data_IF_593287557055
#
_entry.id   IF_593287557055
#
_cell.length_a   1.000
_cell.length_b   1.000
_cell.length_c   1.000
_cell.angle_alpha   90.00
_cell.angle_beta   90.00
_cell.angle_gamma   90.00
#
_symmetry.space_group_name_H-M   'P 1'
#
loop_
_entity.id
_entity.type
_entity.pdbx_description
1 polymer ?
#
# COMPACT_ATOMS: atom_id res chain seq x y z
N UNK A 1 38.30 -15.55 3.58
CA UNK A 1 37.39 -15.18 2.28
C UNK A 1 35.95 -15.40 3.04
N UNK A 2 35.53 -14.24 3.95
CA UNK A 2 34.44 -14.72 4.71
C UNK A 2 32.83 -14.76 3.60
N UNK A 3 31.81 -15.26 3.83
CA UNK A 3 30.70 -15.76 3.33
C UNK A 3 29.83 -14.25 4.07
N UNK A 4 30.17 -12.99 3.34
CA UNK A 4 29.58 -11.72 3.50
C UNK A 4 29.86 -10.84 2.30
N UNK A 5 29.52 -11.33 1.12
CA UNK A 5 29.65 -9.93 0.23
C UNK A 5 28.21 -10.53 -0.44
N UNK A 6 27.24 -11.38 -0.35
CA UNK A 6 25.91 -11.42 -0.87
C UNK A 6 25.34 -10.19 -0.55
N UNK A 7 24.72 -9.68 -1.37
CA UNK A 7 23.27 -8.46 -1.74
C UNK A 7 22.47 -9.22 -0.65
N UNK A 8 22.38 -8.26 0.67
CA UNK A 8 21.38 -8.81 1.93
C UNK A 8 19.75 -7.78 1.19
N UNK A 9 19.13 -9.25 1.11
CA UNK A 9 17.91 -8.97 0.70
C UNK A 9 16.87 -8.33 2.22
N UNK A 10 16.48 -7.16 1.15
CA UNK A 10 15.78 -6.14 2.44
C UNK A 10 13.96 -6.01 1.88
N UNK A 11 13.54 -6.98 2.63
CA UNK A 11 11.68 -7.39 2.93
C UNK A 11 11.05 -6.61 3.65
N UNK A 12 10.05 -5.59 3.41
CA UNK A 12 8.90 -5.25 4.03
C UNK A 12 7.83 -6.48 3.56
N UNK A 13 6.80 -6.20 4.90
CA UNK A 13 6.15 -7.29 4.79
C UNK A 13 4.85 -6.68 5.42
N UNK A 14 3.85 -6.48 5.24
CA UNK A 14 2.76 -5.52 5.38
C UNK A 14 1.31 -6.39 6.24
N UNK A 15 0.81 -6.29 7.52
CA UNK A 15 -0.35 -7.03 7.85
C UNK A 15 -1.66 -6.52 7.40
N UNK A 16 -2.76 -7.54 7.91
CA UNK A 16 -3.82 -6.68 7.53
C UNK A 16 -4.72 -5.79 9.08
N UNK A 17 -5.26 -5.15 8.76
CA UNK A 17 -5.87 -3.97 9.98
C UNK A 17 -6.95 -3.17 9.53
N UNK A 18 -7.74 -3.24 8.28
CA UNK A 18 -8.69 -2.08 8.06
C UNK A 18 -7.97 -0.62 8.55
N UNK A 19 -9.05 0.30 8.49
CA UNK A 19 -8.15 1.85 9.20
C UNK A 19 -7.16 1.95 10.02
N UNK A 20 -6.59 0.37 10.83
CA UNK A 20 -5.69 0.78 11.90
C UNK A 20 -4.09 0.43 10.90
N UNK A 21 -4.37 0.41 9.70
CA UNK A 21 -2.89 0.14 8.45
C UNK A 21 -2.31 1.30 8.93
N UNK A 22 -3.24 2.70 8.89
CA UNK A 22 -2.29 3.84 9.10
C UNK A 22 -1.77 3.94 10.20
N UNK A 23 -1.42 3.04 11.44
CA UNK A 23 -0.64 3.04 12.16
C UNK A 23 0.82 2.66 11.62
N UNK A 24 0.52 1.26 10.82
CA UNK A 24 1.78 0.55 9.90
C UNK A 24 2.37 1.82 8.94
N UNK A 25 1.65 2.40 8.40
CA UNK A 25 2.29 3.49 7.41
C UNK A 25 2.53 4.71 8.17
N UNK A 26 2.16 5.39 9.36
CA UNK A 26 3.39 5.94 10.13
C UNK A 26 4.37 5.59 10.68
N UNK A 27 4.32 4.77 11.10
CA UNK A 27 5.97 3.68 11.33
C UNK A 27 6.97 3.53 10.08
N UNK A 28 6.10 3.32 9.39
CA UNK A 28 7.30 3.36 7.75
C UNK A 28 7.82 4.69 7.30
N UNK A 29 6.53 5.94 7.67
CA UNK A 29 7.36 6.89 7.74
C UNK A 29 7.93 7.38 8.63
N UNK A 30 8.04 7.51 9.84
CA UNK A 30 9.21 7.85 10.48
C UNK A 30 10.88 7.04 10.22
N UNK A 31 10.25 5.57 9.76
CA UNK A 31 11.49 5.58 9.25
C UNK A 31 12.50 5.61 7.73
N UNK A 32 11.18 5.93 7.07
CA UNK A 32 11.83 6.63 5.52
C UNK A 32 12.05 7.66 6.02
N UNK A 33 11.79 9.01 6.70
CA UNK A 33 12.07 10.39 7.00
C UNK A 33 13.41 10.55 7.55
N UNK A 34 13.54 9.37 8.43
CA UNK A 34 14.40 9.15 9.28
C UNK A 34 15.92 8.74 8.08
N UNK A 35 15.56 7.57 7.20
CA UNK A 35 16.58 7.31 6.02
C UNK A 35 16.69 8.84 5.43
N UNK A 36 15.83 9.33 5.24
CA UNK A 36 15.93 10.52 3.97
C UNK A 36 16.86 11.53 4.92
N UNK A 37 16.26 11.93 5.77
CA UNK A 37 17.16 12.92 6.63
C UNK A 37 18.90 12.51 6.80
N UNK A 38 18.99 11.51 6.80
CA UNK A 38 20.77 10.95 6.88
C UNK A 38 21.18 11.57 5.38
N UNK A 39 20.27 11.09 4.30
CA UNK A 39 21.00 10.88 2.95
C UNK A 39 20.91 12.59 2.48
N UNK A 40 20.09 13.32 2.97
CA UNK A 40 20.49 14.65 2.66
C UNK A 40 21.16 14.89 3.54
N UNK A 41 21.79 14.95 4.85
CA UNK A 41 23.40 15.16 5.48
C UNK A 41 24.16 14.84 4.91
N UNK A 42 24.15 13.64 3.87
CA UNK A 42 25.09 13.54 3.13
C UNK A 42 25.37 13.82 1.78
N UNK A 43 24.00 14.63 1.51
CA UNK A 43 23.47 15.08 0.27
C UNK A 43 23.11 14.34 -0.88
N UNK A 44 22.82 13.38 -0.67
CA UNK A 44 22.07 11.91 -1.36
C UNK A 44 20.44 12.52 -1.61
N UNK A 45 19.88 12.53 -2.50
CA UNK A 45 18.39 12.50 -2.64
C UNK A 45 17.24 11.58 -2.22
N UNK A 46 16.48 12.15 -1.65
CA UNK A 46 15.72 11.34 -0.71
C UNK A 46 14.96 9.99 -1.65
N UNK A 47 14.87 8.63 -0.91
CA UNK A 47 14.48 7.26 -1.88
C UNK A 47 12.72 7.69 -1.27
N UNK A 48 12.28 6.47 -2.19
CA UNK A 48 11.27 5.87 -1.83
C UNK A 48 11.09 4.59 -1.38
N UNK A 49 10.17 3.90 -0.84
CA UNK A 49 10.49 2.36 -0.49
C UNK A 49 10.76 1.45 -1.61
N UNK A 50 9.75 1.57 -2.58
CA UNK A 50 10.66 0.66 -3.42
C UNK A 50 11.84 0.96 -4.30
N UNK A 51 12.77 1.78 -3.82
CA UNK A 51 14.09 1.54 -4.11
C UNK A 51 15.02 1.04 -2.92
N UNK A 52 14.51 0.60 -1.47
CA UNK A 52 15.15 0.54 -0.42
C UNK A 52 14.80 -1.11 -0.49
N UNK A 53 13.18 -1.63 -0.53
CA UNK A 53 12.73 -2.88 -0.16
C UNK A 53 13.05 -3.72 -1.14
N UNK A 54 13.60 -4.67 -1.19
CA UNK A 54 13.36 -5.76 -2.87
C UNK A 54 12.54 -6.28 -2.90
N UNK A 55 11.54 -6.84 -2.08
CA UNK A 55 10.19 -7.02 -1.97
C UNK A 55 9.06 -6.28 -0.96
N UNK A 56 8.13 -6.23 -1.63
CA UNK A 56 7.02 -5.38 -0.57
C UNK A 56 5.58 -6.18 -0.77
N UNK A 57 5.70 -6.71 0.28
CA UNK A 57 4.04 -8.29 0.54
C UNK A 57 3.15 -7.43 1.76
N UNK A 58 1.80 -7.90 1.29
CA UNK A 58 0.85 -7.80 2.25
C UNK A 58 0.11 -8.56 1.80
N UNK A 59 -1.14 -8.64 3.03
CA UNK A 59 -2.10 -9.25 3.07
C UNK A 59 -3.58 -8.34 3.58
N UNK A 60 -4.63 -8.42 3.03
CA UNK A 60 -5.76 -7.49 3.07
C UNK A 60 -5.40 -5.72 2.58
N UNK A 61 -5.90 -5.08 3.41
CA UNK A 61 -5.23 -3.54 3.38
C UNK A 61 -3.80 -3.76 3.60
N UNK A 62 -2.63 -4.28 3.59
CA UNK A 62 -1.51 -4.55 3.94
C UNK A 62 -1.17 -4.53 2.10
N UNK A 63 -1.86 -5.65 1.33
CA UNK A 63 -1.56 -5.56 0.07
C UNK A 63 -1.72 -5.09 -0.75
N UNK A 64 -3.07 -4.02 -0.54
CA UNK A 64 -3.35 -2.50 -0.58
C UNK A 64 -2.00 -1.39 -0.57
N UNK A 65 -1.59 -1.45 0.26
CA UNK A 65 -0.12 -0.84 0.62
C UNK A 65 0.72 -0.84 -0.23
N UNK A 66 1.20 -2.48 -0.04
CA UNK A 66 1.91 -2.96 -0.60
C UNK A 66 1.98 -2.63 -2.40
N UNK A 67 0.84 -2.79 -2.96
CA UNK A 67 1.02 -2.20 -4.30
C UNK A 67 0.95 -0.61 -4.50
N UNK A 68 0.27 0.52 -3.40
CA UNK A 68 0.81 1.68 -3.57
C UNK A 68 2.26 2.25 -3.69
N UNK A 69 2.79 1.41 -2.75
CA UNK A 69 4.27 1.58 -2.22
C UNK A 69 4.96 0.91 -3.68
N UNK A 70 5.04 -0.49 -3.77
CA UNK A 70 6.00 -0.78 -4.74
C UNK A 70 5.42 -0.63 -6.14
N UNK A 71 4.08 -1.07 -6.43
CA UNK A 71 3.69 -0.87 -7.97
C UNK A 71 3.28 0.19 -8.31
N UNK A 72 3.02 1.36 -7.92
CA UNK A 72 2.78 2.62 -7.94
C UNK A 72 3.77 3.73 -7.54
N UNK A 73 4.78 3.12 -6.92
CA UNK A 73 6.06 3.47 -6.52
C UNK A 73 5.93 5.03 -5.64
N UNK A 74 4.59 4.96 -4.98
CA UNK A 74 4.28 6.18 -4.11
C UNK A 74 5.43 5.89 -2.78
N UNK A 75 5.59 7.38 -2.49
CA UNK A 75 6.54 7.27 -1.59
C UNK A 75 5.28 7.46 -0.30
N UNK A 76 6.03 7.30 1.10
CA UNK A 76 4.89 7.24 2.17
C UNK A 76 3.56 7.90 2.33
N UNK A 77 4.40 9.45 2.50
CA UNK A 77 2.98 10.63 2.28
C UNK A 77 2.14 10.18 1.33
N UNK A 78 1.80 10.47 0.13
CA UNK A 78 1.15 9.51 -0.96
C UNK A 78 0.15 8.64 -0.79
N UNK A 79 0.68 7.70 -0.60
CA UNK A 79 0.12 6.42 0.12
C UNK A 79 -0.95 6.49 1.60
N UNK A 80 0.01 7.62 2.60
CA UNK A 80 -1.23 7.54 3.24
C UNK A 80 -2.44 8.62 3.34
N UNK A 81 -1.98 9.75 2.03
CA UNK A 81 -3.50 10.26 1.66
C UNK A 81 -3.97 9.83 0.63
N UNK A 82 -3.42 8.65 0.38
CA UNK A 82 -4.56 7.73 -0.83
C UNK A 82 -5.13 6.73 -0.10
N UNK A 83 -4.34 6.31 1.05
CA UNK A 83 -4.93 5.27 2.48
C UNK A 83 -6.35 5.81 3.38
N UNK A 84 -5.98 6.76 3.23
CA UNK A 84 -7.00 7.83 4.15
C UNK A 84 -8.53 8.00 3.09
N UNK A 85 -8.31 8.37 1.71
CA UNK A 85 -9.26 8.47 0.68
C UNK A 85 -10.07 6.96 0.54
N UNK A 86 -9.35 5.92 0.10
CA UNK A 86 -10.04 4.72 0.39
C UNK A 86 -10.49 4.11 1.55
N UNK A 87 -10.35 4.35 2.84
CA UNK A 87 -10.46 4.07 3.72
C UNK A 87 -11.94 5.10 4.15
N UNK A 88 -12.14 5.99 3.79
CA UNK A 88 -13.17 6.96 3.61
C UNK A 88 -14.52 6.50 3.01
N UNK A 89 -13.87 6.14 1.67
CA UNK A 89 -14.71 5.89 -0.11
C UNK A 89 -15.80 4.27 1.21
N UNK A 90 -14.80 3.49 1.49
CA UNK A 90 -15.13 1.92 1.69
C UNK A 90 -15.68 2.59 3.26
N UNK A 91 -15.16 2.92 4.53
CA UNK A 91 -15.93 2.69 5.95
C UNK A 91 -16.82 4.24 6.12
N UNK A 92 -17.39 5.12 5.39
CA UNK A 92 -17.89 5.91 5.20
C UNK A 92 -19.37 5.63 4.42
N UNK A 93 -20.09 4.81 5.81
CA UNK A 93 -21.50 4.67 5.62
C UNK A 93 -22.40 4.56 4.27
N UNK A 94 -22.72 2.63 4.09
CA UNK A 94 -24.05 2.73 4.05
C UNK A 94 -24.05 1.04 4.25
N UNK A 95 -25.00 0.55 5.36
CA UNK A 95 -25.64 -0.57 5.00
C UNK A 95 -26.18 -1.05 6.96
N UNK A 96 -27.55 -0.92 6.82
CA UNK A 96 -28.12 -0.67 8.34
C UNK A 96 -27.68 -1.44 9.12
N UNK A 97 -27.71 -1.14 10.55
CA UNK A 97 -27.39 -2.06 11.80
C UNK A 97 -27.90 -3.47 11.67
N UNK A 98 -28.53 -4.33 10.90
CA UNK A 98 -28.80 -5.32 11.00
C UNK A 98 -27.76 -6.36 9.83
N UNK A 99 -27.45 -7.18 9.88
CA UNK A 99 -26.52 -8.27 9.53
C UNK A 99 -27.31 -9.43 8.73
N UNK A 100 -28.48 -9.46 9.12
CA UNK A 100 -29.38 -10.19 8.38
C UNK A 100 -30.88 -9.79 7.13
N UNK A 101 -30.46 -10.21 6.25
CA UNK A 101 -31.81 -9.56 5.00
C UNK A 101 -33.35 -10.01 5.68
N UNK A 102 -33.78 -9.57 5.45
CA UNK A 102 -35.76 -10.10 6.05
C UNK A 102 -35.79 -11.79 5.40
N UNK A 103 -34.83 -12.09 4.73
CA UNK A 103 -34.67 -13.84 3.59
C UNK A 103 -33.33 -14.63 4.70
N UNK A 104 -33.20 -14.36 5.59
CA UNK A 104 -31.56 -15.01 6.61
C UNK A 104 -30.67 -14.83 5.78
N UNK A 105 -30.34 -14.48 4.37
CA UNK A 105 -29.39 -14.01 3.78
C UNK A 105 -28.43 -12.75 4.58
N UNK A 106 -26.68 -13.52 4.81
CA UNK A 106 -25.97 -12.66 5.85
C UNK A 106 -25.56 -11.16 4.42
N UNK A 107 -25.37 -10.72 5.04
CA UNK A 107 -25.20 -9.27 4.58
C UNK A 107 -23.55 -9.02 4.28
N UNK A 108 -22.85 -8.53 3.40
CA UNK A 108 -21.55 -7.90 3.58
C UNK A 108 -21.56 -6.36 4.16
N UNK A 109 -20.88 -6.06 5.17
CA UNK A 109 -20.79 -4.95 5.88
C UNK A 109 -20.21 -3.39 5.19
N UNK A 110 -19.67 -3.79 3.61
CA UNK A 110 -18.99 -3.04 3.16
C UNK A 110 -19.57 -3.36 1.48
N UNK A 111 -19.83 -2.03 0.65
CA UNK A 111 -20.21 -2.20 -0.53
C UNK A 111 -18.88 -2.87 -1.28
N UNK A 112 -18.73 -3.59 -2.15
CA UNK A 112 -17.26 -4.09 -2.92
C UNK A 112 -17.01 -2.91 -4.24
N UNK A 113 -18.14 -2.62 -4.62
CA UNK A 113 -18.16 -1.44 -5.36
C UNK A 113 -17.28 -0.61 -5.46
N UNK A 114 -17.85 0.46 -4.44
CA UNK A 114 -17.19 1.20 -3.53
C UNK A 114 -15.50 1.19 -3.45
N UNK A 115 -14.94 -0.04 -2.85
CA UNK A 115 -13.82 -0.66 -3.15
C UNK A 115 -12.56 -0.84 -3.79
N UNK A 116 -13.42 -1.12 -5.03
CA UNK A 116 -13.33 -1.33 -6.46
C UNK A 116 -13.13 -0.30 -7.02
N UNK A 117 -13.79 0.91 -6.85
CA UNK A 117 -14.06 2.39 -7.68
C UNK A 117 -12.92 3.02 -7.23
N UNK A 118 -12.59 3.29 -5.54
CA UNK A 118 -11.77 3.91 -4.61
C UNK A 118 -10.13 3.29 -5.39
N UNK A 119 -10.29 1.83 -5.18
CA UNK A 119 -8.83 1.15 -6.08
C UNK A 119 -8.35 1.56 -7.67
N UNK A 120 -9.75 1.52 -8.11
CA UNK A 120 -9.77 2.16 -9.83
C UNK A 120 -9.33 3.49 -9.69
N UNK A 121 -9.88 4.53 -8.81
CA UNK A 121 -9.68 5.72 -8.63
C UNK A 121 -7.64 6.24 -8.71
N UNK A 122 -7.46 5.37 -7.94
CA UNK A 122 -5.99 5.40 -7.31
C UNK A 122 -5.00 5.11 -8.23
N UNK A 123 -5.23 3.79 -9.06
CA UNK A 123 -4.74 3.54 -10.23
C UNK A 123 -4.44 4.48 -11.61
N UNK A 124 -5.66 4.81 -11.35
CA UNK A 124 -5.80 6.21 -12.76
C UNK A 124 -4.84 7.58 -12.33
N UNK A 125 -5.21 7.93 -11.17
CA UNK A 125 -4.43 8.80 -10.70
C UNK A 125 -2.69 8.63 -10.96
N UNK A 126 -2.17 7.33 -10.57
CA UNK A 126 -1.21 7.35 -11.11
C UNK A 126 -0.71 7.06 -12.14
N UNK A 127 -1.55 7.56 -13.05
CA UNK A 127 -1.52 7.47 -14.95
C UNK A 127 -1.39 6.05 -15.28
N UNK A 128 -1.80 4.91 -14.37
CA UNK A 128 -1.62 3.31 -14.71
C UNK A 128 -3.64 2.98 -15.23
N UNK A 129 -3.58 2.26 -16.67
CA UNK A 129 -4.39 1.63 -16.83
C UNK A 129 -5.34 0.77 -15.61
N UNK A 130 -6.42 1.01 -15.86
CA UNK A 130 -7.42 -0.34 -14.84
C UNK A 130 -7.26 -1.44 -15.53
N UNK A 131 -6.78 -1.66 -16.34
CA UNK A 131 -6.20 -3.37 -16.68
C UNK A 131 -4.99 -3.58 -17.06
N UNK A 132 -4.07 -2.72 -15.96
CA UNK A 132 -2.84 -2.91 -15.89
C UNK A 132 -2.96 -4.03 -15.39
N UNK A 133 -2.26 -5.13 -15.97
CA UNK A 133 -1.72 -6.17 -14.97
C UNK A 133 -0.73 -5.75 -13.91
N UNK A 134 -0.70 -6.38 -12.41
CA UNK A 134 0.27 -6.52 -11.59
C UNK A 134 1.36 -6.40 -12.31
N UNK A 135 1.78 -7.65 -12.59
CA UNK A 135 2.98 -8.37 -13.54
C UNK A 135 2.65 -8.02 -14.88
N UNK A 136 3.30 -6.70 -15.55
CA UNK A 136 3.15 -5.87 -16.97
C UNK A 136 4.47 -6.06 -17.68
N UNK A 137 5.54 -7.25 -17.03
CA UNK A 137 6.71 -7.51 -17.77
C UNK A 137 7.68 -6.38 -17.68
N UNK A 138 7.28 -5.69 -17.03
CA UNK A 138 8.45 -4.51 -16.60
C UNK A 138 9.15 -4.88 -15.39
N UNK A 139 11.06 -4.83 -15.95
CA UNK A 139 11.62 -5.05 -15.25
C UNK A 139 12.16 -4.20 -13.66
N UNK A 140 11.95 -3.84 -12.38
CA UNK A 140 11.40 -3.70 -11.42
C UNK A 140 12.45 -3.76 -10.53
N UNK A 141 13.47 -3.02 -9.55
CA UNK A 141 13.86 -3.41 -8.36
C UNK A 141 13.44 -3.88 -7.47
N UNK A 142 12.80 -3.37 -6.74
CA UNK A 142 11.50 -3.99 -5.94
C UNK A 142 10.51 -4.72 -6.40
N UNK A 143 10.06 -5.55 -6.04
CA UNK A 143 9.37 -7.03 -6.25
C UNK A 143 7.67 -6.68 -5.52
N UNK A 144 6.84 -6.58 -5.84
CA UNK A 144 5.34 -6.58 -5.01
C UNK A 144 4.47 -7.93 -5.38
#
# INVERSE_FOLDING_TARGET
MSAVDEAKLCLLSLDGGGVRGLSTLYILKVLMDSLNNERENDGLPPVKPCEIFDLIGGTSTGGLIAIMLGRLQMNVDECILEYKNIMKAVFEKNSGWLPISWTGKVKARFDPTRLEDAIKGVITREGASKTDLLNDGNIRDCKV
#
